data_IF_802306896864
#
_entry.id   IF_802306896864
#
_cell.length_a   1.000
_cell.length_b   1.000
_cell.length_c   1.000
_cell.angle_alpha   90.00
_cell.angle_beta   90.00
_cell.angle_gamma   90.00
#
_symmetry.space_group_name_H-M   'P 1'
#
loop_
_entity.id
_entity.type
_entity.pdbx_description
1 polymer ?
#
# COMPACT_ATOMS: atom_id res chain seq x y z
N UNK A 1 7.32 -43.93 -24.12
CA UNK A 1 8.01 -43.79 -22.87
C UNK A 1 8.77 -42.18 -22.58
N UNK A 2 7.79 -41.20 -21.91
CA UNK A 2 8.15 -40.04 -21.56
C UNK A 2 8.94 -40.40 -20.50
N UNK A 3 10.68 -39.67 -20.81
CA UNK A 3 11.70 -40.19 -18.68
C UNK A 3 11.35 -38.77 -18.04
N UNK A 4 11.22 -39.13 -16.98
CA UNK A 4 10.54 -38.10 -15.80
C UNK A 4 11.62 -36.71 -15.89
N UNK A 5 10.88 -36.02 -16.86
CA UNK A 5 11.44 -34.43 -16.46
C UNK A 5 11.52 -34.11 -15.17
N UNK A 6 12.62 -33.98 -14.80
CA UNK A 6 13.62 -33.36 -13.71
C UNK A 6 13.31 -31.92 -14.00
N UNK A 7 12.33 -31.54 -13.40
CA UNK A 7 12.27 -30.22 -13.15
C UNK A 7 13.32 -29.71 -12.39
N UNK A 8 14.31 -28.82 -13.67
CA UNK A 8 15.56 -27.91 -12.91
C UNK A 8 15.02 -26.74 -12.09
N UNK A 9 15.60 -26.64 -10.53
CA UNK A 9 15.31 -25.27 -9.62
C UNK A 9 15.41 -24.53 -9.92
N UNK A 10 15.84 -23.94 -11.17
CA UNK A 10 16.26 -23.10 -11.88
C UNK A 10 14.90 -22.77 -12.70
N UNK A 11 14.18 -22.96 -12.88
CA UNK A 11 12.82 -22.99 -13.58
C UNK A 11 11.79 -22.07 -12.37
N UNK A 12 11.99 -22.96 -11.85
CA UNK A 12 10.82 -22.59 -9.99
C UNK A 12 12.06 -21.47 -9.26
N UNK A 13 12.74 -20.66 -9.66
CA UNK A 13 13.08 -19.71 -9.20
C UNK A 13 12.99 -18.39 -10.38
N UNK A 14 13.01 -19.07 -11.58
CA UNK A 14 12.81 -17.76 -12.58
C UNK A 14 10.86 -17.66 -12.23
N UNK A 15 10.50 -18.44 -12.11
CA UNK A 15 9.20 -18.08 -12.38
C UNK A 15 8.43 -17.64 -11.15
N UNK A 16 9.14 -17.59 -9.50
CA UNK A 16 8.88 -16.97 -8.58
C UNK A 16 9.67 -15.50 -8.87
N UNK A 17 10.61 -15.59 -9.19
CA UNK A 17 10.85 -13.80 -9.32
C UNK A 17 10.69 -13.26 -10.34
N UNK A 18 10.40 -13.81 -11.47
CA UNK A 18 9.31 -12.82 -12.57
C UNK A 18 7.92 -12.39 -12.28
N UNK A 19 7.50 -13.53 -10.90
CA UNK A 19 6.29 -13.16 -10.89
C UNK A 19 6.00 -12.26 -9.90
N UNK A 20 7.36 -12.08 -9.23
CA UNK A 20 7.32 -11.14 -7.95
C UNK A 20 7.50 -9.67 -8.57
N UNK A 21 8.48 -9.54 -9.39
CA UNK A 21 9.15 -8.18 -10.14
C UNK A 21 7.19 -7.57 -10.82
N UNK A 22 6.96 -8.72 -11.73
CA UNK A 22 5.70 -8.06 -12.07
C UNK A 22 4.36 -7.42 -10.85
N UNK A 23 3.93 -8.73 -9.80
CA UNK A 23 3.43 -7.85 -8.75
C UNK A 23 3.91 -7.14 -8.17
N UNK A 24 5.23 -6.65 -7.54
CA UNK A 24 6.19 -5.53 -7.35
C UNK A 24 5.79 -4.19 -7.98
N UNK A 25 6.03 -4.11 -9.40
CA UNK A 25 6.08 -3.23 -9.84
C UNK A 25 4.24 -2.73 -9.98
N UNK A 26 3.00 -3.85 -10.52
CA UNK A 26 2.02 -4.04 -10.58
C UNK A 26 1.49 -3.37 -8.98
N UNK A 27 1.85 -3.55 -7.76
CA UNK A 27 1.29 -3.45 -6.32
C UNK A 27 1.43 -2.09 -5.88
N UNK A 28 3.16 -1.44 -6.73
CA UNK A 28 4.03 -0.23 -5.95
C UNK A 28 4.50 0.59 -6.72
N UNK A 29 4.47 0.11 -8.27
CA UNK A 29 4.96 0.93 -8.78
C UNK A 29 6.45 0.73 -9.07
N UNK A 30 7.24 -0.03 -8.21
CA UNK A 30 8.84 -0.43 -7.91
C UNK A 30 9.03 -1.76 -7.38
N UNK A 31 10.46 -2.42 -8.23
CA UNK A 31 10.51 -3.80 -7.75
C UNK A 31 10.58 -4.06 -5.98
N UNK A 32 11.81 -2.90 -5.76
CA UNK A 32 12.30 -3.02 -4.57
C UNK A 32 11.80 -2.65 -3.46
N UNK A 33 10.10 -1.60 -3.59
CA UNK A 33 9.87 -0.70 -2.82
C UNK A 33 9.14 -2.20 -1.51
N UNK A 34 8.56 -3.22 -1.56
CA UNK A 34 8.10 -3.55 -1.14
C UNK A 34 9.19 -4.26 -0.20
N UNK A 35 10.41 -4.60 -0.52
CA UNK A 35 11.41 -5.09 0.22
C UNK A 35 12.06 -3.90 1.33
N UNK A 36 11.44 -2.74 0.97
CA UNK A 36 12.03 -1.99 1.94
C UNK A 36 10.87 -1.51 2.57
N UNK A 37 9.32 -1.52 2.42
CA UNK A 37 8.48 -1.68 3.30
C UNK A 37 8.78 -2.84 4.61
N UNK A 38 9.15 -3.56 4.21
CA UNK A 38 9.57 -5.16 5.33
C UNK A 38 10.60 -4.79 6.05
N UNK A 39 12.10 -4.27 5.48
CA UNK A 39 12.78 -4.16 5.92
C UNK A 39 13.52 -2.57 7.00
N UNK A 40 13.53 -1.48 5.97
CA UNK A 40 13.97 -0.01 6.19
C UNK A 40 12.79 0.64 6.91
N UNK A 41 11.31 0.53 6.04
CA UNK A 41 10.41 1.09 6.77
C UNK A 41 9.29 0.69 7.15
N UNK A 42 9.78 -0.26 7.83
CA UNK A 42 9.16 -1.40 9.02
C UNK A 42 8.03 -0.48 9.74
N UNK A 43 8.41 0.53 9.91
CA UNK A 43 8.01 1.56 10.99
C UNK A 43 7.10 2.82 10.34
N UNK A 44 6.94 2.90 8.94
CA UNK A 44 6.62 3.89 8.26
C UNK A 44 5.29 4.25 8.44
N UNK A 45 4.34 2.50 8.61
CA UNK A 45 3.13 2.22 8.66
C UNK A 45 2.71 2.23 10.14
N UNK A 46 1.67 3.39 11.26
CA UNK A 46 1.15 3.75 12.11
C UNK A 46 0.06 2.21 12.39
N UNK A 47 -0.45 1.50 11.20
CA UNK A 47 -1.20 0.85 11.59
C UNK A 47 -0.78 -0.44 12.66
N UNK A 48 -0.89 -0.67 14.03
CA UNK A 48 -0.46 -1.50 14.98
C UNK A 48 -0.50 -2.86 14.49
N UNK A 49 -1.48 -3.47 13.90
CA UNK A 49 -1.84 -5.00 13.39
C UNK A 49 -1.34 -5.22 12.38
N UNK A 50 -0.65 -4.55 11.60
CA UNK A 50 -0.47 -4.76 9.72
C UNK A 50 1.17 -5.84 9.48
N UNK A 51 1.69 -6.16 10.76
CA UNK A 51 2.74 -7.28 10.53
C UNK A 51 1.59 -8.14 10.67
N UNK A 52 0.70 -8.21 11.78
CA UNK A 52 0.02 -9.87 11.80
C UNK A 52 -0.58 -10.07 10.43
N UNK A 53 -1.42 -8.95 10.02
CA UNK A 53 -2.19 -9.20 8.67
C UNK A 53 -1.06 -9.85 7.63
N UNK A 54 -0.08 -9.19 7.36
CA UNK A 54 0.47 -9.91 6.73
C UNK A 54 1.15 -11.07 6.41
N UNK A 55 1.29 -11.80 7.68
CA UNK A 55 1.76 -12.96 8.15
C UNK A 55 0.26 -13.56 7.88
N UNK A 56 -0.97 -13.53 8.02
CA UNK A 56 -2.01 -14.15 7.54
C UNK A 56 -2.28 -14.10 6.40
N UNK A 57 -1.82 -13.03 5.61
CA UNK A 57 -2.01 -13.09 4.05
C UNK A 57 -1.27 -14.14 3.39
N UNK A 58 0.11 -14.31 4.15
CA UNK A 58 1.23 -15.25 3.56
C UNK A 58 0.44 -16.79 3.49
N UNK A 59 -0.05 -16.71 5.12
CA UNK A 59 -0.11 -18.02 5.16
C UNK A 59 -1.76 -18.65 4.59
N UNK A 60 -2.46 -17.98 3.91
CA UNK A 60 -3.61 -18.26 3.47
C UNK A 60 -3.60 -18.20 1.61
N UNK A 61 -1.99 -17.58 1.55
CA UNK A 61 -1.70 -18.30 0.42
C UNK A 61 -0.60 -19.53 0.42
N UNK A 62 -0.53 -19.61 1.38
CA UNK A 62 0.20 -21.20 1.69
C UNK A 62 -0.71 -22.45 1.62
N UNK A 63 -1.62 -22.20 2.30
CA UNK A 63 -3.24 -22.75 1.97
C UNK A 63 -3.52 -22.77 0.53
N UNK A 64 -3.83 -21.92 -0.31
CA UNK A 64 -4.07 -21.45 -1.78
C UNK A 64 -2.93 -22.39 -2.29
N UNK A 65 -1.84 -22.51 -2.56
CA UNK A 65 -1.12 -23.09 -2.81
C UNK A 65 -0.86 -24.49 -3.07
N UNK A 66 -0.96 -24.80 -1.76
CA UNK A 66 -1.38 -26.67 -1.17
C UNK A 66 -2.05 -26.81 -1.75
N UNK A 67 -3.14 -26.32 -1.56
CA UNK A 67 -4.55 -27.07 -2.22
C UNK A 67 -4.71 -26.91 -3.91
N UNK A 68 -4.03 -25.89 -4.95
CA UNK A 68 -3.68 -26.45 -6.17
C UNK A 68 -2.74 -27.61 -6.10
N UNK A 69 -2.05 -27.38 -5.52
CA UNK A 69 -0.66 -28.69 -5.74
C UNK A 69 -1.84 -30.11 -5.31
N UNK A 70 -3.12 -30.38 -5.20
CA UNK A 70 -3.36 -31.00 -4.40
C UNK A 70 -4.45 -31.69 -5.89
N UNK A 71 -4.47 -30.66 -6.51
CA UNK A 71 -5.70 -30.47 -7.73
C UNK A 71 -4.54 -30.46 -9.24
N UNK A 72 -3.54 -31.00 -8.89
CA UNK A 72 -2.61 -31.36 -9.68
C UNK A 72 -1.88 -30.27 -10.70
N UNK A 73 -1.71 -29.12 -10.25
CA UNK A 73 -0.67 -27.68 -10.14
C UNK A 73 0.83 -28.64 -10.11
N UNK A 74 1.87 -28.15 -11.32
CA UNK A 74 2.68 -28.78 -11.46
C UNK A 74 3.84 -27.82 -10.24
N UNK A 75 4.60 -27.72 -9.64
CA UNK A 75 5.46 -27.38 -8.57
C UNK A 75 5.68 -25.96 -9.07
N UNK A 76 5.70 -25.42 -10.38
CA UNK A 76 6.67 -24.04 -10.74
C UNK A 76 5.35 -23.52 -10.72
N UNK A 77 4.11 -23.56 -11.42
CA UNK A 77 2.72 -23.02 -11.40
C UNK A 77 2.42 -22.98 -10.16
N UNK A 78 2.77 -23.64 -9.10
CA UNK A 78 2.26 -23.56 -7.89
C UNK A 78 3.10 -22.13 -6.84
N UNK A 79 4.56 -22.41 -7.17
CA UNK A 79 5.32 -21.80 -6.56
C UNK A 79 4.97 -20.49 -7.04
N UNK A 80 4.71 -20.09 -8.62
CA UNK A 80 4.29 -18.63 -8.82
C UNK A 80 2.85 -18.39 -8.56
N UNK A 81 2.05 -18.93 -8.05
CA UNK A 81 0.62 -18.57 -7.32
C UNK A 81 1.09 -18.30 -6.22
N UNK A 82 1.90 -19.20 -4.89
CA UNK A 82 2.13 -18.98 -4.11
C UNK A 82 2.58 -17.37 -3.67
N UNK A 83 3.34 -16.86 -4.15
CA UNK A 83 4.11 -15.73 -4.91
C UNK A 83 3.25 -14.59 -4.99
N UNK A 84 2.24 -14.93 -6.13
CA UNK A 84 0.79 -13.61 -6.43
C UNK A 84 0.04 -13.87 -5.36
N UNK A 85 -0.21 -14.85 -4.83
CA UNK A 85 -1.60 -14.99 -4.14
C UNK A 85 -0.57 -14.15 -2.58
N UNK A 86 0.63 -14.53 -2.54
CA UNK A 86 1.04 -13.56 -0.66
C UNK A 86 1.34 -12.07 -0.74
N UNK A 87 1.31 -11.41 -1.80
CA UNK A 87 1.36 -10.27 -2.26
C UNK A 87 0.24 -9.27 -2.33
N UNK A 88 -0.59 -10.48 -3.02
CA UNK A 88 -2.10 -9.57 -3.31
C UNK A 88 -2.99 -9.77 -2.38
N UNK A 89 -2.90 -10.81 -1.33
CA UNK A 89 -3.77 -10.98 -0.21
C UNK A 89 -2.82 -10.06 0.98
N UNK A 90 -1.55 -10.16 1.37
CA UNK A 90 -1.10 -9.59 2.43
C UNK A 90 -1.36 -7.72 2.01
N UNK A 91 -0.85 -7.48 0.94
CA UNK A 91 -1.73 -5.70 0.27
C UNK A 91 -2.67 -6.11 0.38
N UNK A 92 -3.60 -6.66 0.07
CA UNK A 92 -5.08 -5.78 0.12
C UNK A 92 -5.31 -6.19 1.57
N UNK A 93 -5.09 -7.26 2.55
CA UNK A 93 -5.70 -7.03 3.69
C UNK A 93 -5.00 -5.82 4.80
N UNK A 94 -3.82 -5.22 4.52
CA UNK A 94 -3.73 -3.89 4.89
C UNK A 94 -3.95 -3.14 4.38
N UNK A 95 -3.83 -2.93 3.18
CA UNK A 95 -4.80 -1.74 2.34
C UNK A 95 -6.33 -1.59 3.14
N UNK A 96 -6.94 -2.85 3.21
CA UNK A 96 -8.57 -2.74 3.96
C UNK A 96 -8.59 -2.25 5.14
N UNK A 97 -6.98 -2.73 6.42
CA UNK A 97 -7.55 -2.13 7.59
C UNK A 97 -6.40 -1.03 7.64
N UNK A 98 -5.64 -0.34 6.80
CA UNK A 98 -5.24 1.07 6.78
C UNK A 98 -6.58 1.82 6.74
N UNK A 99 -7.67 1.39 5.29
CA UNK A 99 -8.45 2.58 4.66
C UNK A 99 -9.69 1.84 6.12
N UNK A 100 -9.84 1.16 6.86
CA UNK A 100 -10.70 1.51 7.75
C UNK A 100 -10.06 2.33 8.95
N UNK A 101 -8.97 1.94 8.95
CA UNK A 101 -8.33 3.05 10.22
C UNK A 101 -8.39 4.70 10.16
N UNK A 102 -8.37 4.76 8.57
CA UNK A 102 -8.72 6.21 8.05
C UNK A 102 -9.85 6.39 8.18
N UNK A 103 -10.93 5.59 7.61
CA UNK A 103 -12.52 5.67 7.70
C UNK A 103 -13.00 6.39 9.37
N UNK A 104 -12.21 5.81 10.12
CA UNK A 104 -12.85 5.67 11.81
C UNK A 104 -12.06 7.12 11.81
N UNK A 105 -10.82 7.89 11.70
CA UNK A 105 -10.34 8.73 11.86
C UNK A 105 -10.94 9.77 11.19
N UNK A 106 -11.31 9.82 9.93
CA UNK A 106 -12.02 10.86 9.40
C UNK A 106 -13.66 11.15 9.95
N UNK A 107 -14.24 10.02 10.44
CA UNK A 107 -15.74 10.25 10.70
C UNK A 107 -14.98 10.97 12.39
N UNK A 108 -14.34 10.78 13.35
CA UNK A 108 -13.64 11.38 14.59
C UNK A 108 -13.84 13.00 14.46
N UNK A 109 -12.83 13.04 13.52
CA UNK A 109 -12.19 14.16 13.03
C UNK A 109 -13.11 15.46 12.38
N UNK A 110 -14.25 14.94 12.08
CA UNK A 110 -15.17 15.68 11.56
C UNK A 110 -14.92 17.10 10.68
N UNK A 111 -14.03 17.00 9.56
CA UNK A 111 -13.74 17.85 8.42
C UNK A 111 -14.95 18.87 8.19
N UNK A 112 -14.97 19.72 7.67
CA UNK A 112 -15.76 20.78 6.87
C UNK A 112 -15.22 20.26 5.45
N UNK A 113 -14.60 19.71 5.02
CA UNK A 113 -14.31 19.46 3.81
C UNK A 113 -12.95 18.50 3.51
N UNK A 114 -13.07 17.35 2.96
CA UNK A 114 -11.81 16.28 3.15
C UNK A 114 -11.74 16.09 1.58
N UNK A 115 -10.32 15.71 0.68
CA UNK A 115 -10.18 14.60 -0.47
C UNK A 115 -9.18 13.34 0.37
N UNK A 116 -9.68 12.33 -0.34
CA UNK A 116 -8.90 11.24 -0.10
C UNK A 116 -8.05 10.25 -1.63
N UNK A 117 -7.08 10.41 -1.49
CA UNK A 117 -6.84 9.42 -2.47
C UNK A 117 -6.80 7.98 -2.31
N UNK A 118 -6.82 6.90 -2.87
CA UNK A 118 -6.86 5.41 -2.48
C UNK A 118 -6.15 5.19 -2.06
N UNK A 119 -5.79 4.11 -1.01
CA UNK A 119 -4.54 3.46 -0.57
C UNK A 119 -3.41 2.95 -1.87
N UNK A 120 -3.93 2.00 -2.48
CA UNK A 120 -3.33 1.77 -3.69
C UNK A 120 -2.48 3.35 -4.25
N UNK A 121 -3.24 3.96 -5.03
CA UNK A 121 -2.33 5.51 -5.14
C UNK A 121 -1.90 5.83 -4.35
N UNK A 122 -1.85 5.78 -3.01
CA UNK A 122 -0.72 6.14 -1.74
C UNK A 122 0.86 5.34 -1.91
N UNK A 123 0.23 4.10 -1.93
CA UNK A 123 1.23 2.85 -2.28
C UNK A 123 2.58 3.12 -3.49
N UNK A 124 1.90 3.47 -4.61
CA UNK A 124 2.50 3.64 -5.79
C UNK A 124 3.36 5.14 -5.63
N UNK A 125 2.75 6.16 -5.21
CA UNK A 125 3.37 7.07 -4.95
C UNK A 125 4.46 7.87 -3.58
N UNK A 126 4.78 6.77 -3.11
CA UNK A 126 5.19 6.55 -1.61
C UNK A 126 6.49 6.04 -1.93
N UNK A 127 7.69 6.43 -1.15
CA UNK A 127 8.10 7.65 -1.19
C UNK A 127 8.34 8.04 -2.50
N UNK A 128 8.12 9.24 -3.09
CA UNK A 128 8.45 10.55 -4.21
C UNK A 128 9.10 11.83 -3.40
N UNK A 129 10.19 11.13 -3.08
CA UNK A 129 11.07 12.25 -1.96
C UNK A 129 10.82 13.69 -2.42
N UNK A 130 10.43 14.13 -3.36
CA UNK A 130 9.98 15.08 -3.92
C UNK A 130 8.70 15.66 -5.23
N UNK A 131 7.71 14.94 -4.38
CA UNK A 131 6.13 15.19 -5.26
C UNK A 131 5.58 15.77 -3.93
N UNK A 132 4.73 16.66 -4.60
CA UNK A 132 3.22 17.13 -3.44
C UNK A 132 2.12 16.44 -3.43
N UNK A 133 2.20 14.86 -3.12
CA UNK A 133 1.61 13.74 -3.02
C UNK A 133 0.66 13.92 -1.93
N UNK A 134 -0.28 14.21 -1.75
CA UNK A 134 -1.63 14.28 -0.41
C UNK A 134 -1.79 12.57 -0.83
N UNK A 135 -1.71 11.92 0.32
CA UNK A 135 -2.13 11.05 0.73
C UNK A 135 -3.86 10.86 0.84
N UNK A 136 -3.99 12.08 1.45
CA UNK A 136 -5.10 12.75 1.61
C UNK A 136 -5.10 14.57 2.40
N UNK A 137 -6.28 14.97 2.90
CA UNK A 137 -6.24 16.16 3.46
C UNK A 137 -8.04 16.71 3.45
N UNK A 138 -7.84 17.70 4.78
CA UNK A 138 -8.94 17.88 5.65
C UNK A 138 -8.97 19.28 5.83
N UNK A 139 -10.05 20.15 5.70
CA UNK A 139 -10.15 21.39 6.20
C UNK A 139 -11.18 21.35 7.12
N UNK A 140 -10.46 21.90 8.63
CA UNK A 140 -11.60 22.10 9.63
C UNK A 140 -11.39 23.35 10.23
N UNK A 141 -12.43 24.14 10.51
CA UNK A 141 -12.52 25.52 10.66
C UNK A 141 -11.65 26.96 10.27
N UNK A 142 -11.19 26.50 8.79
CA UNK A 142 -10.33 27.06 7.83
C UNK A 142 -8.73 26.70 7.95
N UNK A 143 -8.64 25.50 8.86
CA UNK A 143 -7.24 25.21 9.46
C UNK A 143 -6.89 23.93 8.72
N UNK A 144 -6.03 23.97 7.77
CA UNK A 144 -5.73 22.63 6.71
C UNK A 144 -4.93 21.63 7.18
N UNK A 145 -5.48 20.61 6.89
CA UNK A 145 -4.52 19.17 7.70
C UNK A 145 -4.35 17.98 6.29
N UNK A 146 -3.60 17.31 6.60
CA UNK A 146 -2.79 16.40 5.71
C UNK A 146 -3.03 14.90 6.59
N UNK A 147 -3.39 14.09 5.79
CA UNK A 147 -3.34 12.52 6.36
C UNK A 147 -1.92 12.05 5.97
N UNK A 148 -1.44 11.70 7.38
CA UNK A 148 -0.11 10.67 7.34
C UNK A 148 -0.60 9.15 7.73
N UNK A 149 -0.24 8.53 7.10
CA UNK A 149 -0.59 6.53 7.18
C UNK A 149 0.89 6.39 8.20
N UNK A 150 1.87 6.93 8.86
CA UNK A 150 2.76 6.79 9.61
C UNK A 150 2.38 6.98 11.15
N UNK A 151 1.06 7.92 11.47
CA UNK A 151 0.67 8.20 12.39
C UNK A 151 -0.82 7.64 12.45
N UNK A 152 -1.34 7.56 11.49
CA UNK A 152 -2.94 7.12 11.11
C UNK A 152 -3.44 8.29 11.88
N UNK A 153 -3.29 9.68 11.46
CA UNK A 153 -4.13 10.90 11.89
C UNK A 153 -3.92 11.73 10.81
N UNK A 154 -4.79 12.78 11.51
CA UNK A 154 -4.32 14.47 10.69
C UNK A 154 -3.68 14.90 10.99
N UNK A 155 -2.27 15.44 10.63
CA UNK A 155 -1.84 16.76 11.31
C UNK A 155 -1.93 17.72 10.29
N UNK A 156 -1.89 18.99 11.00
CA UNK A 156 -1.80 20.25 10.54
C UNK A 156 -0.50 20.60 9.53
N UNK A 157 -1.24 21.16 8.38
CA UNK A 157 -0.71 21.41 7.25
C UNK A 157 0.14 23.19 6.77
N UNK A 158 1.41 23.49 7.04
CA UNK A 158 1.66 24.75 7.15
C UNK A 158 0.80 25.30 5.83
N UNK A 159 0.51 26.52 5.59
CA UNK A 159 -0.32 27.06 4.69
C UNK A 159 0.43 27.63 3.87
N UNK A 160 1.79 27.71 3.99
CA UNK A 160 3.19 27.85 2.67
C UNK A 160 3.12 26.58 1.85
N UNK A 161 2.52 25.08 2.67
CA UNK A 161 2.95 23.80 1.65
C UNK A 161 1.48 23.79 1.16
N UNK A 162 0.10 23.93 1.83
CA UNK A 162 -1.06 24.14 1.51
C UNK A 162 -1.48 25.03 0.18
N UNK A 163 -0.88 25.92 -0.28
CA UNK A 163 -1.46 26.88 -1.35
C UNK A 163 -1.37 25.88 -2.19
N UNK A 164 -0.05 25.09 -2.29
CA UNK A 164 0.52 24.34 -3.76
C UNK A 164 -0.12 22.49 -3.42
N UNK A 165 -0.88 22.57 -3.01
CA UNK A 165 -1.67 21.20 -2.38
C UNK A 165 -3.17 20.97 -2.61
N UNK A 166 -3.49 21.93 -1.91
CA UNK A 166 -4.78 21.52 -1.71
C UNK A 166 -5.75 22.57 -2.76
N UNK A 167 -7.28 22.38 -3.17
CA UNK A 167 -7.98 22.74 -4.27
C UNK A 167 -8.05 24.26 -3.86
N UNK A 168 -8.31 24.81 -5.39
CA UNK A 168 -7.98 26.01 -5.30
C UNK A 168 -9.44 26.69 -4.69
N UNK A 169 -10.72 26.07 -4.96
CA UNK A 169 -11.87 26.63 -4.08
C UNK A 169 -11.42 26.52 -2.58
N UNK A 170 -10.48 25.19 -1.86
CA UNK A 170 -10.76 25.71 -0.21
C UNK A 170 -9.77 26.84 -0.10
N UNK A 171 -8.85 26.98 -0.50
CA UNK A 171 -8.16 28.61 -1.07
C UNK A 171 -8.56 29.75 -0.47
N UNK A 172 -9.43 29.56 -1.73
CA UNK A 172 -10.33 31.00 -2.13
C UNK A 172 -11.39 30.54 -0.38
N UNK A 173 -12.69 29.91 -0.71
CA UNK A 173 -13.14 29.74 0.53
C UNK A 173 -12.98 30.21 1.71
N UNK A 174 -11.80 29.95 2.30
CA UNK A 174 -10.87 29.85 3.51
C UNK A 174 -9.91 31.66 3.79
N UNK A 175 -9.56 32.36 2.75
CA UNK A 175 -8.62 32.82 2.35
C UNK A 175 -7.27 32.88 3.01
N UNK A 176 -7.02 31.49 2.25
CA UNK A 176 -5.83 30.75 3.40
C UNK A 176 -4.63 31.33 1.99
N UNK A 177 -3.93 31.82 2.59
CA UNK A 177 -2.54 32.62 1.63
C UNK A 177 -1.30 32.15 2.49
N UNK A 178 -0.01 32.19 1.74
CA UNK A 178 1.47 32.38 2.48
C UNK A 178 1.39 32.59 3.59
N UNK A 179 2.12 32.24 4.39
CA UNK A 179 2.94 32.91 5.79
C UNK A 179 3.85 34.10 5.32
N UNK A 180 3.96 35.36 5.71
CA UNK A 180 4.97 36.09 5.02
C UNK A 180 5.85 36.64 5.50
#
# INVERSE_FOLDING_TARGET
>A
MQGPHTIKNSQIILIGLSTYIAMAWLLTGNVFRPIFFLTFWIDRLGAPYWPALLLVGIGLSLIIAKGMGRIGFDKQTTFGLFVFFSMCLSTGLIAAYASYLRLKESAAFQADREFRNSFFASLRNAPADFQFFLHGAALKDCVPYTWSYSYMAYGELSKNIAINVLPYEWLDECAIEADR
#
